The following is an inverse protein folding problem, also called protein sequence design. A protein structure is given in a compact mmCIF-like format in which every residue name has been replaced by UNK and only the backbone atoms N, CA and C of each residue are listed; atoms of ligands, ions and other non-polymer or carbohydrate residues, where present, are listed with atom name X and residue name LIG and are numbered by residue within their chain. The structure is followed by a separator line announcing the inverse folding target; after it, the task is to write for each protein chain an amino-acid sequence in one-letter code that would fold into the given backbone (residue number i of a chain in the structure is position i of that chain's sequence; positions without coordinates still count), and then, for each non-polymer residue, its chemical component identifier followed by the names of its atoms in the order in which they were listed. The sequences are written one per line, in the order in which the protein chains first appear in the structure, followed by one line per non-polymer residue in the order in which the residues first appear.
data_IF_382427388374
#
_entry.id   IF_382427388374
#
_cell.length_a   1.000
_cell.length_b   1.000
_cell.length_c   1.000
_cell.angle_alpha   90.00
_cell.angle_beta   90.00
_cell.angle_gamma   90.00
#
_symmetry.space_group_name_H-M   'P 1'
#
loop_
_entity.id
_entity.type
_entity.pdbx_description
1 polymer ?
#
# COMPACT_ATOMS: atom_id res chain seq x y z
N UNK A 1 23.66 6.88 11.37
CA UNK A 1 23.18 7.74 12.15
C UNK A 1 21.79 7.87 12.02
N UNK A 2 20.48 7.00 12.60
CA UNK A 2 19.21 7.14 12.52
C UNK A 2 18.85 7.74 13.27
N UNK A 3 18.07 9.29 12.68
CA UNK A 3 17.97 10.21 13.34
C UNK A 3 16.50 9.80 13.35
N UNK A 4 16.11 9.54 14.27
CA UNK A 4 14.24 9.57 14.92
C UNK A 4 13.85 10.69 14.46
N UNK A 5 12.48 10.83 13.55
CA UNK A 5 12.19 11.62 13.18
C UNK A 5 11.21 12.39 14.25
N UNK A 6 11.67 13.97 13.87
CA UNK A 6 10.95 14.49 14.87
C UNK A 6 9.55 14.04 15.09
N UNK A 7 9.14 14.46 16.54
CA UNK A 7 8.02 14.28 17.21
C UNK A 7 7.00 15.11 16.26
N UNK A 8 5.89 14.42 15.47
CA UNK A 8 4.87 15.62 14.60
C UNK A 8 5.32 15.71 13.37
N UNK A 9 6.22 14.80 12.89
CA UNK A 9 6.59 14.37 11.45
C UNK A 9 5.81 13.78 10.90
N UNK A 10 5.46 13.47 9.30
CA UNK A 10 4.67 13.05 9.09
C UNK A 10 5.23 11.45 9.38
N UNK A 11 6.52 11.32 8.86
CA UNK A 11 7.32 10.43 9.08
C UNK A 11 6.94 9.56 10.59
N UNK A 12 7.30 10.13 11.20
CA UNK A 12 6.65 9.76 12.55
C UNK A 12 5.09 8.66 13.04
N UNK A 13 4.34 9.62 12.12
CA UNK A 13 2.97 9.25 12.74
C UNK A 13 2.67 7.77 11.44
N UNK A 14 3.23 7.58 10.63
CA UNK A 14 3.28 6.38 9.23
C UNK A 14 2.40 4.75 10.13
N UNK A 15 1.72 4.43 9.89
CA UNK A 15 1.39 3.26 10.04
C UNK A 15 2.88 2.29 9.89
N UNK A 16 3.01 1.10 10.56
CA UNK A 16 4.26 0.52 10.17
C UNK A 16 6.17 1.40 10.55
N UNK A 17 5.84 2.47 11.53
CA UNK A 17 7.10 3.12 11.60
C UNK A 17 7.90 2.38 11.85
N UNK A 18 7.82 2.00 13.54
CA UNK A 18 8.60 0.41 14.02
C UNK A 18 9.01 -0.32 12.81
N UNK A 19 8.45 -1.19 12.25
CA UNK A 19 8.82 -2.16 11.52
C UNK A 19 9.88 -1.24 10.00
N UNK A 20 9.15 -0.06 10.07
CA UNK A 20 10.65 0.17 8.86
C UNK A 20 11.73 0.81 9.17
N UNK A 21 11.45 1.14 10.85
CA UNK A 21 13.27 1.82 11.50
C UNK A 21 13.67 -0.24 11.76
N UNK A 22 13.32 -0.90 12.34
CA UNK A 22 13.47 -2.41 12.04
C UNK A 22 13.99 -3.07 10.98
N UNK A 23 14.21 -2.66 10.10
CA UNK A 23 13.95 -3.41 8.43
C UNK A 23 14.96 -2.33 7.97
N UNK A 24 15.26 -1.42 8.55
CA UNK A 24 16.75 0.26 8.19
C UNK A 24 16.19 0.65 6.69
N UNK A 25 14.85 0.73 6.38
CA UNK A 25 14.01 1.29 5.32
C UNK A 25 13.08 2.57 5.81
N UNK A 26 13.52 3.31 6.69
CA UNK A 26 12.95 4.49 6.96
C UNK A 26 12.89 5.39 6.00
N UNK A 27 14.14 5.42 5.18
CA UNK A 27 14.47 6.42 3.71
C UNK A 27 14.17 5.95 2.75
N UNK A 28 13.72 4.81 2.68
CA UNK A 28 13.19 3.51 1.19
C UNK A 28 11.61 4.40 1.07
N UNK A 29 11.44 4.93 0.15
CA UNK A 29 9.98 5.65 -0.07
C UNK A 29 9.18 4.84 -0.73
N UNK A 30 9.90 4.29 -1.81
CA UNK A 30 9.32 3.23 -2.61
C UNK A 30 9.29 1.89 -2.03
N UNK A 31 9.50 1.84 -0.72
CA UNK A 31 9.60 0.49 -0.54
C UNK A 31 8.36 0.17 0.72
N UNK A 32 8.67 1.51 1.61
CA UNK A 32 7.21 1.95 2.30
C UNK A 32 5.83 2.15 1.74
N UNK A 33 5.96 2.94 0.15
CA UNK A 33 5.11 3.20 -0.68
C UNK A 33 4.49 1.35 -0.82
N UNK A 34 4.87 0.52 -1.25
CA UNK A 34 4.56 -0.68 -2.08
C UNK A 34 3.87 -1.08 -0.66
N UNK A 35 4.66 -1.10 0.91
CA UNK A 35 4.02 -2.30 1.24
C UNK A 35 2.53 -2.04 1.91
N UNK A 36 2.46 -0.36 1.83
CA UNK A 36 1.16 0.01 2.43
C UNK A 36 0.30 0.19 1.36
N UNK A 37 0.27 0.02 -0.05
CA UNK A 37 -0.04 -0.57 -1.41
C UNK A 37 -0.35 -2.15 -1.26
N UNK A 38 0.32 -3.20 -0.52
CA UNK A 38 -0.15 -4.12 -0.18
C UNK A 38 -0.93 -4.68 0.68
N UNK A 39 -0.54 -3.51 2.12
CA UNK A 39 -1.95 -3.81 2.81
C UNK A 39 -3.14 -3.50 1.58
N UNK A 40 -3.28 -2.31 1.61
CA UNK A 40 -4.54 -1.67 0.67
C UNK A 40 -5.07 -2.69 -0.58
N UNK A 41 -4.20 -3.41 -0.96
CA UNK A 41 -5.09 -4.39 -1.39
C UNK A 41 -5.24 -5.75 -1.01
N UNK A 42 -4.99 -6.41 0.13
CA UNK A 42 -5.12 -7.21 1.26
C UNK A 42 -6.96 -6.85 1.85
N UNK A 43 -7.12 -5.47 2.14
CA UNK A 43 -8.18 -4.65 2.78
C UNK A 43 -8.93 -4.83 1.54
N UNK A 44 -8.77 -4.93 0.23
CA UNK A 44 -9.60 -4.34 -0.78
C UNK A 44 -10.05 -5.57 -1.31
N UNK A 45 -9.61 -7.10 -1.58
CA UNK A 45 -9.81 -8.14 -1.67
C UNK A 45 -10.79 -8.75 -0.82
N UNK A 46 -10.50 -8.49 0.76
CA UNK A 46 -11.63 -8.95 1.72
C UNK A 46 -12.71 -7.61 1.80
N UNK A 47 -12.88 -6.83 1.18
CA UNK A 47 -14.21 -5.76 0.92
C UNK A 47 -15.16 -6.09 -0.07
N UNK A 48 -14.19 -7.11 -1.01
CA UNK A 48 -14.95 -7.68 -2.13
C UNK A 48 -15.47 -8.80 -1.78
N UNK A 49 -14.68 -9.41 -1.04
CA UNK A 49 -15.80 -10.86 -0.98
C UNK A 49 -16.61 -10.77 0.03
N UNK A 50 -16.54 -9.89 1.19
CA UNK A 50 -17.66 -9.47 2.01
C UNK A 50 -18.69 -9.81 1.11
N UNK A 51 -18.98 -8.62 -0.24
CA UNK A 51 -19.70 -7.92 -1.13
C UNK A 51 -19.92 -8.53 -1.86
N UNK A 52 -19.71 -9.64 -2.39
CA UNK A 52 -19.93 -10.48 -3.16
C UNK A 52 -21.70 -11.27 -3.36
N UNK A 53 -22.06 -11.40 -2.14
CA UNK A 53 -23.18 -12.19 -1.31
C UNK A 53 -24.35 -11.08 -1.46
N UNK A 54 -23.53 -9.63 -1.77
CA UNK A 54 -24.99 -8.61 -1.47
C UNK A 54 -25.79 -8.39 -1.80
N UNK A 55 -27.14 -8.55 -2.22
CA UNK A 55 -27.97 -8.55 -3.52
C UNK A 55 -28.47 -7.15 -3.15
N UNK A 56 -28.16 -6.01 -2.31
CA UNK A 56 -29.05 -4.92 -2.62
C UNK A 56 -27.79 -3.66 -3.26
N UNK A 57 -26.49 -4.40 -3.57
CA UNK A 57 -25.57 -3.02 -4.11
C UNK A 57 -25.34 -3.59 -5.64
N UNK A 58 -25.20 -2.87 -6.52
CA UNK A 58 -25.53 -2.87 -7.86
C UNK A 58 -24.16 -3.30 -8.27
N UNK A 59 -24.21 -4.19 -9.02
CA UNK A 59 -23.43 -5.10 -10.19
C UNK A 59 -22.29 -4.11 -10.20
N UNK A 60 -22.47 -2.58 -10.86
CA UNK A 60 -21.64 -1.91 -11.76
C UNK A 60 -20.93 -1.67 -10.31
N UNK A 61 -21.08 -1.34 -9.07
CA UNK A 61 -20.34 -0.70 -8.14
C UNK A 61 -19.42 -2.13 -7.73
N UNK A 62 -19.42 -3.10 -7.49
CA UNK A 62 -18.98 -4.35 -7.23
C UNK A 62 -17.77 -4.02 -8.48
N UNK A 63 -18.33 -3.54 -9.97
CA UNK A 63 -17.34 -4.21 -10.40
C UNK A 63 -15.98 -2.74 -10.75
N UNK A 64 -17.01 -1.57 -10.50
CA UNK A 64 -15.68 -0.48 -10.10
C UNK A 64 -14.97 -0.91 -8.95
N UNK A 65 -15.46 -1.47 -8.16
CA UNK A 65 -13.74 -1.90 -7.42
C UNK A 65 -13.00 -2.82 -7.10
N UNK A 66 -13.40 -4.10 -8.00
CA UNK A 66 -12.55 -5.06 -8.38
C UNK A 66 -11.31 -4.07 -9.33
N UNK A 67 -11.76 -2.94 -10.03
CA UNK A 67 -11.25 -2.17 -10.89
C UNK A 67 -10.15 -1.43 -10.14
N UNK A 68 -10.41 -0.94 -9.09
CA UNK A 68 -9.96 -0.42 -8.02
C UNK A 68 -8.64 -1.42 -7.55
N UNK A 69 -8.91 -2.17 -7.13
CA UNK A 69 -7.87 -3.52 -6.40
C UNK A 69 -7.16 -4.07 -7.76
N UNK A 70 -7.62 -3.84 -8.79
CA UNK A 70 -6.64 -4.70 -9.80
C UNK A 70 -5.47 -3.56 -10.51
N UNK A 71 -5.90 -2.00 -10.38
CA UNK A 71 -4.82 -1.00 -10.50
C UNK A 71 -4.01 -0.43 -9.44
N UNK A 72 -4.48 -1.20 -7.93
CA UNK A 72 -3.21 -0.94 -6.96
C UNK A 72 -2.23 -2.10 -7.58
N UNK A 73 -2.64 -3.29 -7.95
CA UNK A 73 -1.09 -4.36 -8.19
C UNK A 73 -0.57 -3.66 -9.54
N UNK A 74 -1.43 -2.68 -10.71
CA UNK A 74 -0.77 -2.61 -11.84
C UNK A 74 0.08 -1.53 -11.55
N UNK A 75 -0.34 -0.19 -10.49
CA UNK A 75 0.94 0.30 -9.86
C UNK A 75 1.96 -0.20 -9.15
N UNK A 76 1.64 -1.07 -7.81
CA UNK A 76 2.87 -1.48 -7.63
C UNK A 76 4.21 -1.98 -8.55
N UNK A 77 3.56 -2.54 -9.55
CA UNK A 77 4.73 -3.00 -10.69
C UNK A 77 5.29 -2.14 -11.38
N UNK A 78 4.78 -1.19 -11.79
CA UNK A 78 5.00 0.20 -12.07
C UNK A 78 6.07 0.58 -10.80
N UNK A 79 5.75 0.88 -9.79
CA UNK A 79 6.21 1.26 -8.57
C UNK A 79 7.87 0.43 -8.46
N UNK A 80 7.50 -0.39 -8.59
CA UNK A 80 8.70 -1.43 -8.64
C UNK A 80 9.78 -1.18 -9.22
N UNK A 81 9.57 -0.80 -11.01
CA UNK A 81 10.35 -0.73 -11.87
C UNK A 81 11.27 0.44 -11.29
N UNK A 82 11.10 1.23 -10.40
CA UNK A 82 12.04 2.65 -10.21
C UNK A 82 13.21 2.53 -9.02
N UNK A 83 12.42 0.93 -8.20
CA UNK A 83 13.67 0.17 -7.02
C UNK A 83 14.92 0.34 -7.99
N UNK A 84 14.48 -0.86 -8.80
CA UNK A 84 15.37 -1.75 -10.21
C UNK A 84 16.33 -0.36 -10.43
N UNK A 85 16.07 0.79 -10.73
CA UNK A 85 16.77 2.16 -11.62
C UNK A 85 17.76 2.38 -10.41
N UNK A 86 17.79 2.67 -9.13
CA UNK A 86 18.29 2.74 -8.15
C UNK A 86 19.23 2.22 -7.31
N UNK A 87 19.41 0.71 -8.11
CA UNK A 87 20.46 -0.54 -7.63
C UNK A 87 21.62 -0.50 -8.88
N UNK A 88 21.38 0.29 -9.88
CA UNK A 88 22.45 0.27 -10.98
C UNK A 88 23.05 1.84 -10.93
#
# INVERSE_FOLDING_TARGET
MNKKAAFGSYKAHQPNYEGFIQLGKLDDFIFQSLAHMGNASCQMSWANTVLENEKSVPAEIKDEMRRVTAQISVLQERLRSFKTFQQK
#
